data_IF_878353077526
#
_entry.id   IF_878353077526
#
_cell.length_a   1.000
_cell.length_b   1.000
_cell.length_c   1.000
_cell.angle_alpha   90.00
_cell.angle_beta   90.00
_cell.angle_gamma   90.00
#
_symmetry.space_group_name_H-M   'P 1'
#
loop_
_entity.id
_entity.type
_entity.pdbx_description
1 polymer ?
#
# COMPACT_ATOMS: atom_id res chain seq x y z
N UNK A 1 -13.38 14.12 -1.32
CA UNK A 1 -12.59 13.04 -1.79
C UNK A 1 -11.93 13.06 -2.48
N UNK A 2 -10.34 13.03 -1.59
CA UNK A 2 -9.34 13.45 -2.08
C UNK A 2 -8.87 11.81 -3.60
N UNK A 3 -8.65 12.52 -4.62
CA UNK A 3 -7.89 11.51 -5.62
C UNK A 3 -6.90 11.12 -5.26
N UNK A 4 -7.06 9.51 -5.24
CA UNK A 4 -5.47 8.80 -5.32
C UNK A 4 -5.35 7.98 -6.33
N UNK A 5 -4.30 7.15 -6.67
CA UNK A 5 -3.68 6.10 -7.43
C UNK A 5 -3.12 4.96 -5.86
N UNK A 6 -2.73 3.84 -6.70
CA UNK A 6 -2.47 2.79 -5.87
C UNK A 6 -1.45 2.18 -6.97
N UNK A 7 0.02 2.07 -6.16
CA UNK A 7 1.05 1.48 -7.05
C UNK A 7 1.60 -0.07 -6.31
N UNK A 8 1.88 -0.78 -7.12
CA UNK A 8 3.04 -2.22 -6.19
C UNK A 8 4.65 -1.45 -6.85
N UNK A 9 5.31 -0.72 -5.79
CA UNK A 9 6.61 -0.59 -6.04
C UNK A 9 7.72 -2.04 -7.20
N UNK A 10 7.24 -3.18 -6.83
CA UNK A 10 7.83 -4.63 -6.77
C UNK A 10 6.59 -4.62 -8.06
N UNK A 11 5.36 -4.18 -8.68
CA UNK A 11 4.22 -4.74 -9.55
C UNK A 11 3.66 -5.78 -8.36
N UNK A 12 2.61 -5.83 -9.15
CA UNK A 12 1.66 -6.90 -8.06
C UNK A 12 1.83 -8.25 -7.80
N UNK A 13 2.34 -8.84 -7.52
CA UNK A 13 3.25 -10.27 -7.20
C UNK A 13 2.46 -11.43 -6.36
N UNK A 14 1.44 -11.10 -6.00
CA UNK A 14 0.31 -11.77 -5.28
C UNK A 14 0.29 -12.82 -5.87
N UNK A 15 0.57 -14.43 -5.52
CA UNK A 15 0.11 -15.88 -5.61
C UNK A 15 -0.52 -16.40 -4.96
N UNK A 16 -1.08 -16.01 -3.52
CA UNK A 16 -1.87 -16.21 -2.59
C UNK A 16 -2.79 -15.06 -1.87
N UNK A 17 -3.75 -14.69 -2.37
CA UNK A 17 -4.47 -13.26 -1.90
C UNK A 17 -5.13 -13.30 -0.30
N UNK A 18 -4.58 -14.56 0.43
CA UNK A 18 -4.73 -14.74 1.80
C UNK A 18 -4.13 -15.04 2.89
N UNK A 19 -2.26 -15.40 2.29
CA UNK A 19 -1.33 -16.02 2.77
C UNK A 19 -0.10 -15.34 2.34
N UNK A 20 -0.82 -13.82 1.57
CA UNK A 20 0.75 -13.04 1.30
C UNK A 20 0.69 -11.62 2.15
N UNK A 21 1.50 -11.56 1.38
CA UNK A 21 1.74 -9.38 1.90
C UNK A 21 2.28 -8.72 0.33
N UNK A 22 2.02 -7.29 0.45
CA UNK A 22 2.55 -6.98 -0.74
C UNK A 22 2.94 -5.12 0.06
N UNK A 23 3.91 -4.64 -0.89
CA UNK A 23 4.20 -3.10 -0.91
C UNK A 23 3.09 -2.24 -1.30
N UNK A 24 2.55 -1.41 -0.77
CA UNK A 24 1.84 -0.22 -1.19
C UNK A 24 2.21 1.20 -1.16
N UNK A 25 2.15 1.49 -2.47
CA UNK A 25 2.06 3.32 -2.90
C UNK A 25 0.86 4.08 -2.83
N UNK A 26 0.40 4.63 -1.56
CA UNK A 26 -0.67 5.72 -2.27
C UNK A 26 -0.33 7.14 -2.66
N UNK A 27 -0.68 7.33 -3.90
CA UNK A 27 -0.21 8.53 -4.49
C UNK A 27 -1.53 9.18 -4.24
N UNK A 28 -1.46 10.85 -3.81
CA UNK A 28 -2.45 11.77 -3.78
C UNK A 28 -2.44 12.56 -5.14
N UNK A 29 -3.40 13.11 -5.28
CA UNK A 29 -3.50 14.40 -6.09
C UNK A 29 -2.63 15.24 -6.30
N UNK A 30 -2.48 15.71 -4.72
CA UNK A 30 -1.58 16.70 -4.24
C UNK A 30 0.12 16.24 -4.50
N UNK A 31 0.45 15.49 -5.01
CA UNK A 31 1.82 14.76 -5.59
C UNK A 31 2.43 13.86 -4.25
N UNK A 32 1.80 13.75 -3.01
CA UNK A 32 2.42 12.99 -2.20
C UNK A 32 2.37 12.05 -2.02
N UNK A 33 3.15 10.85 -1.94
CA UNK A 33 3.46 9.60 -1.88
C UNK A 33 3.73 9.11 -0.42
N UNK A 34 2.94 8.11 -0.10
CA UNK A 34 2.61 7.04 1.27
C UNK A 34 2.94 5.59 1.17
N UNK A 35 3.74 5.29 1.76
CA UNK A 35 4.05 3.82 1.58
C UNK A 35 3.75 2.91 3.08
N UNK A 36 3.07 1.69 2.25
CA UNK A 36 2.66 0.69 3.83
C UNK A 36 2.89 -0.45 2.84
N UNK A 37 3.55 -1.88 3.96
CA UNK A 37 3.05 -3.10 4.16
C UNK A 37 1.72 -3.45 3.71
N UNK A 38 0.90 -4.51 3.30
CA UNK A 38 -0.19 -5.39 3.46
C UNK A 38 0.41 -6.26 3.99
N UNK A 39 -0.38 -6.98 5.02
CA UNK A 39 -0.25 -8.08 5.12
C UNK A 39 -1.52 -8.94 5.58
N UNK A 40 -1.64 -10.26 5.06
CA UNK A 40 -2.73 -11.20 5.88
C UNK A 40 -2.31 -11.26 6.80
N UNK A 41 -3.66 -11.93 7.91
CA UNK A 41 -3.33 -12.66 8.56
C UNK A 41 -2.80 -14.37 8.91
N UNK A 42 -2.95 -14.84 8.08
CA UNK A 42 -1.76 -15.94 7.33
C UNK A 42 -0.83 -15.98 7.41
N UNK A 43 -0.52 -14.86 6.44
CA UNK A 43 0.96 -14.60 6.45
C UNK A 43 1.72 -14.63 8.16
N UNK A 44 0.98 -13.50 8.59
CA UNK A 44 1.59 -13.13 10.08
C UNK A 44 1.50 -14.48 10.84
N UNK A 45 0.94 -15.10 10.98
CA UNK A 45 0.86 -16.35 11.87
C UNK A 45 1.79 -17.58 10.85
N UNK A 46 1.76 -17.92 9.45
CA UNK A 46 2.76 -18.69 9.74
C UNK A 46 4.53 -17.98 8.93
N UNK A 47 4.88 -16.50 9.64
CA UNK A 47 5.77 -16.23 9.66
C UNK A 47 6.08 -16.47 11.67
N UNK A 48 5.03 -16.21 12.06
CA UNK A 48 5.77 -16.59 13.54
C UNK A 48 5.32 -17.72 13.94
N UNK A 49 5.26 -18.93 13.02
CA UNK A 49 5.32 -19.95 13.54
C UNK A 49 6.83 -20.42 12.96
N UNK A 50 7.58 -19.87 12.51
CA UNK A 50 8.99 -20.60 11.71
C UNK A 50 10.04 -19.37 12.42
N UNK A 51 9.63 -18.41 12.70
CA UNK A 51 10.28 -17.12 13.70
C UNK A 51 10.24 -16.94 14.87
N UNK A 52 10.82 -16.35 15.73
CA UNK A 52 10.58 -15.94 17.15
C UNK A 52 10.13 -14.49 16.94
N UNK A 53 10.27 -13.26 16.09
CA UNK A 53 9.67 -12.28 15.95
C UNK A 53 9.18 -11.94 14.23
N UNK A 54 8.49 -11.03 14.16
CA UNK A 54 8.10 -10.42 12.71
C UNK A 54 8.08 -8.81 12.97
N UNK A 55 9.01 -7.93 12.02
CA UNK A 55 8.20 -6.73 12.13
C UNK A 55 8.48 -5.85 10.73
N UNK A 56 7.81 -5.31 10.99
CA UNK A 56 7.48 -4.11 9.57
C UNK A 56 7.55 -2.40 10.16
N UNK A 57 8.23 -2.02 9.40
CA UNK A 57 7.84 -0.22 9.80
C UNK A 57 6.28 0.31 9.39
N UNK A 58 5.78 -0.18 8.84
CA UNK A 58 4.73 0.38 8.13
C UNK A 58 3.48 -1.02 7.64
N UNK A 59 3.19 -1.71 8.81
CA UNK A 59 1.76 -2.51 8.49
C UNK A 59 0.48 -2.50 8.75
N UNK A 60 0.31 -2.33 7.78
CA UNK A 60 -1.36 -2.83 7.34
C UNK A 60 -1.72 -3.88 7.69
N UNK A 61 -2.34 -4.56 8.83
CA UNK A 61 -3.30 -5.90 8.38
C UNK A 61 -4.52 -6.07 7.84
N UNK A 62 -4.70 -7.08 6.91
CA UNK A 62 -5.80 -7.38 6.38
C UNK A 62 -6.23 -8.48 5.47
N UNK A 63 -7.59 -9.13 5.62
CA UNK A 63 -8.54 -9.58 5.59
C UNK A 63 -8.11 -10.64 4.17
N UNK A 64 -7.50 -10.05 2.78
CA UNK A 64 -7.37 -10.34 1.89
C UNK A 64 -6.49 -9.49 0.93
N UNK A 65 -5.76 -9.51 -0.06
CA UNK A 65 -4.82 -8.84 -1.11
C UNK A 65 -5.44 -8.57 -2.13
N UNK A 66 -6.79 -8.92 -2.97
CA UNK A 66 -7.67 -8.49 -3.47
C UNK A 66 -7.14 -7.36 -4.31
N UNK A 67 -6.73 -6.80 -5.53
CA UNK A 67 -6.77 -5.53 -5.79
C UNK A 67 -8.04 -4.47 -5.41
N UNK A 68 -9.50 -5.29 -5.43
CA UNK A 68 -10.75 -4.80 -4.63
C UNK A 68 -10.71 -4.31 -3.83
N UNK A 69 -10.06 -5.36 -2.63
CA UNK A 69 -10.10 -5.08 -0.92
C UNK A 69 -8.68 -4.17 -0.33
N UNK A 70 -7.99 -3.85 -1.57
CA UNK A 70 -7.16 -2.84 -1.29
C UNK A 70 -7.13 -1.76 -1.76
N UNK A 71 -8.39 -1.53 -2.18
CA UNK A 71 -8.64 -0.36 -2.98
C UNK A 71 -9.53 0.26 -2.22
N UNK A 72 -10.40 -0.76 -1.68
CA UNK A 72 -11.56 -0.41 -0.50
C UNK A 72 -11.01 0.05 0.77
N UNK A 73 -9.86 -0.44 1.52
CA UNK A 73 -9.05 -0.68 2.27
C UNK A 73 -7.99 1.49 2.30
N UNK A 74 -7.52 0.88 0.95
CA UNK A 74 -7.01 2.75 1.13
C UNK A 74 -8.28 3.80 1.23
N UNK A 75 -8.81 3.30 0.08
CA UNK A 75 -10.38 4.32 0.35
C UNK A 75 -11.23 4.98 1.93
N UNK A 76 -10.97 3.83 2.59
CA UNK A 76 -11.53 4.27 3.91
C UNK A 76 -10.27 4.72 4.91
N UNK A 77 -9.48 4.58 4.89
CA UNK A 77 -8.31 5.20 5.43
C UNK A 77 -7.96 6.57 5.01
N UNK A 78 -7.98 6.70 3.58
CA UNK A 78 -8.16 8.53 3.81
C UNK A 78 -9.69 9.08 3.95
N UNK A 79 -10.72 8.43 3.68
CA UNK A 79 -11.49 9.20 4.74
C UNK A 79 -12.07 9.05 6.06
N UNK A 80 -10.92 8.09 6.61
CA UNK A 80 -10.95 8.46 7.81
C UNK A 80 -9.65 9.12 8.37
N UNK A 81 -9.41 10.00 7.55
CA UNK A 81 -7.87 10.91 8.00
C UNK A 81 -7.06 10.05 8.43
N UNK A 82 -6.99 9.04 8.74
CA UNK A 82 -5.92 7.78 9.09
C UNK A 82 -4.23 7.78 8.41
N UNK A 83 -4.47 8.15 6.83
CA UNK A 83 -3.64 7.87 5.79
C UNK A 83 -1.96 8.17 7.00
N UNK A 84 -1.73 8.91 7.66
CA UNK A 84 -0.33 9.81 8.11
C UNK A 84 0.11 8.86 9.35
N UNK A 85 -0.77 8.29 9.79
CA UNK A 85 -0.58 7.43 11.19
C UNK A 85 -0.41 5.72 10.59
N UNK A 86 -0.93 5.50 9.57
CA UNK A 86 -0.91 4.35 8.48
C UNK A 86 -0.39 3.65 8.36
N UNK A 87 0.12 4.81 7.06
CA UNK A 87 1.32 5.08 6.06
C UNK A 87 2.42 5.83 6.53
N UNK A 88 3.82 5.73 5.88
CA UNK A 88 4.79 6.51 6.09
C UNK A 88 4.81 7.54 4.62
N UNK A 89 5.20 8.67 5.00
CA UNK A 89 5.13 9.45 3.85
C UNK A 89 6.88 9.57 2.89
N UNK A 90 6.67 9.15 2.27
CA UNK A 90 7.79 8.53 1.48
C UNK A 90 8.59 9.88 0.89
N UNK A 91 7.81 10.80 0.08
CA UNK A 91 8.13 12.31 -0.58
C UNK A 91 7.01 12.18 -1.98
N UNK A 92 7.80 13.11 -2.57
CA UNK A 92 6.49 13.59 -3.87
C UNK A 92 7.03 13.03 -4.86
N UNK A 93 5.95 13.21 -5.89
CA UNK A 93 6.22 11.88 -7.21
C UNK A 93 7.48 12.24 -7.59
N UNK A 94 8.18 13.51 -7.51
CA UNK A 94 9.18 14.19 -8.35
C UNK A 94 10.11 13.00 -7.90
N UNK A 95 10.53 12.80 -6.32
CA UNK A 95 11.52 12.50 -5.62
C UNK A 95 11.19 10.81 -5.98
N UNK A 96 10.28 10.46 -5.93
CA UNK A 96 10.10 8.58 -5.90
C UNK A 96 9.62 7.92 -7.48
N UNK A 97 9.47 8.77 -8.83
CA UNK A 97 9.00 8.22 -9.49
C UNK A 97 9.93 9.15 -10.56
N UNK A 98 11.02 9.33 -10.60
CA UNK A 98 11.52 10.68 -11.78
C UNK A 98 11.80 10.63 -13.06
N UNK A 99 10.87 9.69 -13.71
CA UNK A 99 10.10 10.04 -14.90
C UNK A 99 8.94 10.41 -14.87
N UNK A 100 8.03 11.16 -13.86
CA UNK A 100 7.02 11.55 -13.87
C UNK A 100 6.98 12.68 -13.49
N UNK A 101 6.16 13.93 -14.03
CA UNK A 101 6.19 15.30 -13.16
C UNK A 101 4.76 15.05 -12.32
N UNK A 102 3.53 14.82 -12.62
CA UNK A 102 2.33 14.67 -12.22
C UNK A 102 1.52 14.11 -11.73
N UNK A 103 0.69 13.99 -10.89
CA UNK A 103 -0.06 12.65 -11.11
C UNK A 103 -0.96 12.02 -12.07
N UNK A 104 -1.51 13.17 -13.19
CA UNK A 104 -1.69 12.43 -14.60
C UNK A 104 -0.80 11.79 -15.42
N UNK A 105 -0.03 11.60 -14.95
CA UNK A 105 0.69 10.91 -15.66
C UNK A 105 1.35 9.50 -15.33
N UNK A 106 0.88 9.00 -14.01
CA UNK A 106 1.07 8.14 -13.31
C UNK A 106 0.06 7.05 -13.90
N UNK A 107 0.65 5.99 -14.35
CA UNK A 107 -0.07 4.66 -14.90
C UNK A 107 -0.34 3.72 -13.34
N UNK A 108 -1.38 4.16 -12.80
CA UNK A 108 -1.70 3.21 -11.64
C UNK A 108 -2.22 1.47 -11.83
N UNK A 109 -1.99 1.15 -10.93
CA UNK A 109 -1.73 -0.46 -10.56
C UNK A 109 -3.24 -0.47 -10.51
N UNK A 110 -3.82 0.59 -9.56
CA UNK A 110 -5.48 0.52 -9.24
C UNK A 110 -6.22 1.98 -9.38
N UNK A 111 -7.32 2.37 -10.13
CA UNK A 111 -7.57 3.53 -9.68
C UNK A 111 -9.12 3.30 -9.09
#
# INVERSE_FOLDING_TARGET
MENFKILFPAGYNITNVTDDNIDVNVILSNGFVYFATFFTILNIKNLMNKDLYFWSTDMVVVKNLEKETIKKIVLKIIDEELLEVSFSKIGTIKEIYSENESFEEITASIR
#
